data_IF_367461865838
#
_entry.id   IF_367461865838
#
_cell.length_a   1.000
_cell.length_b   1.000
_cell.length_c   1.000
_cell.angle_alpha   90.00
_cell.angle_beta   90.00
_cell.angle_gamma   90.00
#
_symmetry.space_group_name_H-M   'P 1'
#
loop_
_entity.id
_entity.type
_entity.pdbx_description
1 polymer ?
#
# COMPACT_ATOMS: atom_id res chain seq x y z
N UNK A 1 -53.30 -0.82 -46.04
CA UNK A 1 -53.20 -2.06 -45.80
C UNK A 1 -51.78 -2.43 -44.90
N UNK A 2 -51.76 -1.69 -43.51
CA UNK A 2 -51.73 -2.90 -42.62
C UNK A 2 -50.26 -4.30 -43.11
N UNK A 3 -49.19 -3.64 -42.19
CA UNK A 3 -49.21 -4.84 -41.01
C UNK A 3 -47.36 -4.26 -40.75
N UNK A 4 -47.42 -3.52 -39.75
CA UNK A 4 -45.88 -3.93 -38.63
C UNK A 4 -46.06 -3.56 -37.91
N UNK A 5 -46.73 -3.91 -36.65
CA UNK A 5 -47.06 -4.06 -35.04
C UNK A 5 -46.68 -5.46 -34.60
N UNK A 6 -45.11 -5.88 -34.22
CA UNK A 6 -45.22 -7.17 -33.01
C UNK A 6 -44.09 -6.93 -32.94
N UNK A 7 -42.52 -6.19 -32.98
CA UNK A 7 -41.67 -6.43 -32.28
C UNK A 7 -40.56 -5.45 -30.94
N UNK A 8 -41.72 -5.04 -30.64
CA UNK A 8 -40.77 -3.98 -29.60
C UNK A 8 -41.42 -4.16 -28.03
N UNK A 9 -42.04 -5.81 -27.89
CA UNK A 9 -42.20 -5.89 -26.48
C UNK A 9 -41.33 -6.71 -26.04
N UNK A 10 -40.94 -7.56 -26.70
CA UNK A 10 -39.59 -8.50 -25.97
C UNK A 10 -38.36 -8.42 -25.77
N UNK A 11 -38.16 -6.90 -25.79
CA UNK A 11 -36.74 -6.38 -25.49
C UNK A 11 -36.25 -5.99 -24.23
N UNK A 12 -37.68 -5.45 -23.78
CA UNK A 12 -37.34 -4.95 -22.68
C UNK A 12 -37.61 -5.52 -20.93
N UNK A 13 -38.26 -7.16 -21.33
CA UNK A 13 -38.26 -7.77 -20.52
C UNK A 13 -37.27 -8.37 -20.23
N UNK A 14 -35.54 -8.80 -20.58
CA UNK A 14 -34.63 -9.33 -20.82
C UNK A 14 -33.71 -8.34 -19.70
N UNK A 15 -33.70 -7.64 -20.19
CA UNK A 15 -32.84 -6.40 -19.17
C UNK A 15 -33.51 -6.00 -17.32
N UNK A 16 -34.40 -6.38 -17.23
CA UNK A 16 -34.81 -6.71 -15.65
C UNK A 16 -34.75 -7.25 -14.96
N UNK A 17 -34.39 -8.94 -16.07
CA UNK A 17 -33.94 -10.24 -14.81
C UNK A 17 -32.32 -10.09 -14.65
N UNK A 18 -31.84 -9.14 -14.85
CA UNK A 18 -30.29 -9.15 -14.79
C UNK A 18 -29.35 -7.52 -13.80
N UNK A 19 -30.52 -7.32 -13.32
CA UNK A 19 -30.44 -6.95 -11.94
C UNK A 19 -30.53 -7.76 -10.48
N UNK A 20 -29.56 -8.79 -10.85
CA UNK A 20 -28.91 -9.43 -9.76
C UNK A 20 -28.75 -8.73 -8.74
N UNK A 21 -29.77 -9.14 -7.70
CA UNK A 21 -30.09 -8.92 -6.43
C UNK A 21 -27.96 -9.10 -6.07
N UNK A 22 -27.49 -8.08 -5.86
CA UNK A 22 -26.04 -7.88 -5.01
C UNK A 22 -26.56 -7.88 -3.72
N UNK A 23 -27.17 -9.06 -3.31
CA UNK A 23 -26.87 -8.81 -1.79
C UNK A 23 -25.48 -8.55 -1.53
N UNK A 24 -25.43 -7.43 -1.09
CA UNK A 24 -23.89 -6.93 0.03
C UNK A 24 -23.93 -8.07 0.81
N UNK A 25 -22.54 -9.07 0.40
CA UNK A 25 -22.47 -9.79 1.07
C UNK A 25 -21.77 -8.79 2.50
N UNK A 26 -23.00 -8.77 3.41
CA UNK A 26 -22.70 -8.57 4.52
C UNK A 26 -21.38 -9.45 5.24
N UNK A 27 -19.96 -8.79 5.31
CA UNK A 27 -19.09 -9.29 5.96
C UNK A 27 -19.20 -9.18 7.48
N UNK A 28 -19.27 -10.69 8.04
CA UNK A 28 -19.89 -10.82 9.08
C UNK A 28 -18.86 -9.94 10.31
N UNK A 29 -19.25 -8.96 10.68
CA UNK A 29 -18.57 -7.92 11.58
C UNK A 29 -17.84 -9.07 12.81
N UNK A 30 -16.47 -8.55 12.65
CA UNK A 30 -15.69 -9.59 13.54
C UNK A 30 -15.65 -9.00 15.26
N UNK A 31 -16.45 -9.93 15.72
CA UNK A 31 -17.08 -9.07 17.02
C UNK A 31 -15.64 -9.89 18.22
N UNK A 32 -14.85 -9.19 18.93
CA UNK A 32 -14.06 -9.95 20.06
C UNK A 32 -14.93 -9.51 20.95
N UNK A 33 -14.96 -10.53 22.26
CA UNK A 33 -15.50 -10.57 23.03
C UNK A 33 -14.96 -9.57 24.48
N UNK A 34 -13.46 -9.79 24.55
CA UNK A 34 -12.94 -8.75 25.09
C UNK A 34 -12.40 -7.47 24.74
N UNK A 35 -13.24 -6.68 23.87
CA UNK A 35 -13.28 -5.23 23.25
C UNK A 35 -14.77 -4.67 23.81
N UNK A 36 -15.10 -4.09 25.13
CA UNK A 36 -15.68 -3.18 25.42
C UNK A 36 -16.34 -2.13 24.48
N UNK A 37 -17.70 -1.91 24.00
CA UNK A 37 -18.39 -0.71 23.18
C UNK A 37 -17.91 0.56 23.47
N UNK A 38 -17.53 0.62 24.68
CA UNK A 38 -17.20 2.04 25.23
C UNK A 38 -15.35 1.97 25.51
N UNK A 39 -14.72 0.97 24.95
CA UNK A 39 -13.43 1.05 24.45
C UNK A 39 -12.77 1.90 23.42
N UNK A 40 -11.95 2.88 24.34
CA UNK A 40 -11.35 3.73 23.05
C UNK A 40 -10.82 3.11 21.45
N UNK A 41 -10.31 2.04 21.80
CA UNK A 41 -9.52 1.81 20.54
C UNK A 41 -10.83 0.69 19.78
N UNK A 42 -12.17 0.59 20.21
CA UNK A 42 -12.76 -0.26 19.58
C UNK A 42 -13.23 -0.11 18.37
N UNK A 43 -13.70 1.27 17.83
CA UNK A 43 -13.20 1.61 16.31
C UNK A 43 -12.26 0.85 15.15
N UNK A 44 -11.14 1.31 15.47
CA UNK A 44 -9.43 0.47 15.20
C UNK A 44 -9.94 -1.07 14.81
N UNK A 45 -10.21 -1.30 16.00
CA UNK A 45 -9.99 -2.76 16.23
C UNK A 45 -11.22 -3.48 15.11
N UNK A 46 -12.27 -2.97 14.92
CA UNK A 46 -13.81 -3.56 14.41
C UNK A 46 -13.17 -2.90 13.10
N UNK A 47 -12.83 -1.86 12.74
CA UNK A 47 -12.60 -1.82 11.10
C UNK A 47 -11.38 -2.55 10.35
N UNK A 48 -10.49 -2.58 11.36
CA UNK A 48 -9.08 -3.29 11.12
C UNK A 48 -9.25 -5.06 10.19
N UNK A 49 -9.90 -5.34 11.36
CA UNK A 49 -10.42 -6.93 11.73
C UNK A 49 -11.40 -7.05 10.32
N UNK A 50 -12.52 -6.33 10.40
CA UNK A 50 -13.26 -6.25 8.67
C UNK A 50 -12.89 -6.44 7.71
N UNK A 51 -11.36 -5.59 8.00
CA UNK A 51 -10.34 -5.23 6.65
C UNK A 51 -9.50 -6.19 6.47
N UNK A 52 -9.50 -7.04 7.41
CA UNK A 52 -8.56 -8.90 7.64
C UNK A 52 -6.94 -8.21 8.17
N UNK A 53 -6.86 -6.76 8.67
CA UNK A 53 -5.35 -6.65 8.63
C UNK A 53 -4.99 -6.95 9.63
N UNK A 54 -5.96 -7.55 10.58
CA UNK A 54 -5.82 -8.00 12.48
C UNK A 54 -6.84 -9.19 12.50
N UNK A 55 -6.28 -10.04 13.26
CA UNK A 55 -6.79 -11.44 14.05
C UNK A 55 -7.00 -11.33 15.58
N UNK A 56 -7.55 -12.02 15.68
CA UNK A 56 -7.67 -12.85 17.65
C UNK A 56 -6.35 -12.88 18.21
N UNK A 57 -6.04 -13.31 19.26
CA UNK A 57 -5.46 -14.12 19.59
C UNK A 57 -5.71 -15.59 19.96
N UNK A 58 -7.09 -15.74 19.85
CA UNK A 58 -7.52 -16.98 20.19
C UNK A 58 -9.22 -16.72 19.91
N UNK A 59 -10.27 -17.66 20.25
CA UNK A 59 -11.42 -18.11 20.75
C UNK A 59 -12.19 -16.66 20.96
N UNK A 60 -12.27 -16.11 19.54
CA UNK A 60 -12.95 -14.76 19.72
C UNK A 60 -12.14 -13.67 21.15
N UNK A 61 -10.85 -13.32 20.82
CA UNK A 61 -10.15 -12.68 21.98
C UNK A 61 -9.49 -11.71 20.75
N UNK A 62 -9.20 -10.54 21.11
CA UNK A 62 -8.47 -9.47 20.76
C UNK A 62 -7.11 -9.23 21.85
N UNK A 63 -7.16 -9.44 22.91
CA UNK A 63 -6.09 -9.29 24.10
C UNK A 63 -5.72 -7.97 23.84
N UNK A 64 -6.49 -7.03 24.27
CA UNK A 64 -6.09 -5.35 23.72
C UNK A 64 -5.08 -5.00 24.69
N UNK A 65 -4.50 -5.24 26.12
CA UNK A 65 -3.35 -4.75 26.71
C UNK A 65 -2.44 -5.91 26.45
N UNK A 66 -2.23 -6.87 25.83
CA UNK A 66 -0.86 -7.57 25.74
C UNK A 66 -0.21 -6.80 24.58
N UNK A 67 1.25 -7.07 25.04
CA UNK A 67 2.66 -6.61 24.35
C UNK A 67 2.39 -6.88 22.64
N UNK A 68 2.72 -5.94 21.90
CA UNK A 68 2.75 -6.62 20.40
C UNK A 68 4.17 -6.85 20.35
N UNK A 69 4.17 -7.74 19.16
CA UNK A 69 5.66 -8.06 18.67
C UNK A 69 5.91 -7.38 17.21
N UNK A 70 6.91 -7.57 17.19
CA UNK A 70 7.66 -6.54 16.14
C UNK A 70 7.12 -7.38 14.86
N UNK A 71 7.20 -8.76 14.62
CA UNK A 71 6.56 -9.57 13.39
C UNK A 71 5.24 -9.10 13.88
N UNK A 72 3.96 -8.98 14.79
CA UNK A 72 2.80 -8.68 14.28
C UNK A 72 2.55 -7.46 14.12
N UNK A 73 3.45 -6.21 14.21
CA UNK A 73 3.38 -4.96 13.93
C UNK A 73 3.39 -4.94 12.33
N UNK A 74 4.60 -5.54 11.85
CA UNK A 74 4.75 -5.64 10.26
C UNK A 74 4.05 -6.66 9.66
N UNK A 75 3.39 -7.24 10.42
CA UNK A 75 2.27 -8.26 9.93
C UNK A 75 0.65 -7.18 9.68
N UNK A 76 0.59 -6.43 10.18
CA UNK A 76 -0.71 -5.29 10.41
C UNK A 76 -0.01 -4.36 9.17
N UNK A 77 0.78 -4.17 8.97
CA UNK A 77 1.21 -2.92 7.79
C UNK A 77 1.31 -3.77 6.56
N UNK A 78 1.44 -4.70 6.72
CA UNK A 78 1.70 -5.68 5.26
C UNK A 78 0.35 -5.97 4.60
N UNK A 79 -0.45 -6.80 5.30
CA UNK A 79 -1.95 -6.69 5.25
C UNK A 79 -2.73 -5.65 4.84
N UNK A 80 -2.09 -4.81 5.11
CA UNK A 80 -2.84 -3.16 5.17
C UNK A 80 -2.41 -2.66 3.32
N UNK A 81 -1.57 -3.36 2.82
CA UNK A 81 -0.75 -2.69 1.37
C UNK A 81 -1.09 -4.23 0.22
N UNK A 82 -1.10 -5.43 0.45
CA UNK A 82 -1.19 -6.67 0.17
C UNK A 82 -2.41 -7.44 0.60
N UNK A 83 -3.13 -8.45 -0.56
CA UNK A 83 -3.98 -9.30 -0.37
C UNK A 83 -2.84 -10.45 0.28
N UNK A 84 -4.08 -11.45 0.46
CA UNK A 84 -3.19 -12.69 1.17
C UNK A 84 -2.28 -13.71 0.33
N UNK A 85 -2.92 -13.45 -1.12
CA UNK A 85 -2.38 -13.87 -2.26
C UNK A 85 -1.03 -13.86 -2.61
N UNK A 86 -1.16 -12.17 -2.45
CA UNK A 86 -0.21 -11.54 -2.67
C UNK A 86 1.00 -11.50 -1.78
N UNK A 87 0.84 -11.77 -0.74
CA UNK A 87 1.95 -11.94 0.70
C UNK A 87 2.57 -13.31 0.05
N UNK A 88 1.55 -14.20 0.01
CA UNK A 88 2.18 -15.62 -0.04
C UNK A 88 3.55 -15.83 -1.16
N UNK A 89 3.79 -14.54 -2.25
CA UNK A 89 4.66 -14.33 -2.84
C UNK A 89 6.05 -14.32 -2.22
N UNK A 90 5.76 -14.14 -1.03
CA UNK A 90 7.31 -13.36 -0.28
C UNK A 90 7.35 -14.37 0.50
N UNK A 91 6.95 -15.66 0.56
CA UNK A 91 6.94 -17.38 1.56
C UNK A 91 8.41 -17.85 0.55
N UNK A 92 9.28 -17.01 1.01
CA UNK A 92 10.98 -17.86 0.22
C UNK A 92 11.83 -17.46 1.78
N UNK A 93 12.85 -18.71 1.72
CA UNK A 93 13.71 -18.72 2.57
C UNK A 93 14.26 -17.53 2.66
N UNK A 94 14.37 -16.63 4.06
CA UNK A 94 14.66 -14.74 4.25
C UNK A 94 16.14 -15.30 4.82
N UNK A 95 16.60 -14.13 5.14
CA UNK A 95 18.07 -13.47 5.46
C UNK A 95 18.12 -13.58 6.65
N UNK A 96 17.24 -14.12 8.08
CA UNK A 96 17.45 -13.53 8.98
C UNK A 96 17.42 -15.24 9.45
N UNK A 97 18.27 -15.78 10.58
CA UNK A 97 18.31 -16.81 11.22
C UNK A 97 17.33 -17.16 12.26
N UNK A 98 16.73 -16.12 13.07
CA UNK A 98 15.47 -16.05 13.52
C UNK A 98 14.17 -16.27 12.98
N UNK A 99 14.01 -15.87 11.31
CA UNK A 99 12.81 -16.06 10.71
C UNK A 99 13.08 -16.83 9.57
N UNK A 100 12.78 -18.60 10.37
CA UNK A 100 13.03 -19.54 9.20
C UNK A 100 11.67 -19.59 8.24
N UNK A 101 11.81 -19.91 7.02
CA UNK A 101 10.37 -20.24 5.99
C UNK A 101 9.59 -20.62 6.66
N UNK A 102 9.70 -21.75 7.44
CA UNK A 102 8.53 -22.56 8.13
C UNK A 102 7.76 -21.43 9.50
N UNK A 103 8.45 -20.27 9.61
CA UNK A 103 8.04 -19.48 10.23
C UNK A 103 7.06 -18.55 10.14
N UNK A 104 5.74 -18.07 10.94
CA UNK A 104 4.67 -18.10 10.24
C UNK A 104 4.35 -16.19 9.78
N UNK A 105 5.36 -15.94 10.38
CA UNK A 105 5.84 -13.96 9.98
C UNK A 105 6.64 -14.16 9.04
N UNK A 106 7.65 -15.18 8.15
CA UNK A 106 7.83 -14.83 6.94
C UNK A 106 7.68 -14.53 5.87
N UNK A 107 6.63 -14.29 5.20
CA UNK A 107 6.00 -13.60 4.46
C UNK A 107 6.10 -12.30 4.31
N UNK A 108 5.34 -11.78 5.65
CA UNK A 108 5.60 -10.13 5.72
C UNK A 108 6.67 -9.42 6.25
N UNK A 109 7.68 -10.38 6.95
CA UNK A 109 9.17 -10.22 7.21
C UNK A 109 9.97 -9.70 5.88
N UNK A 110 9.60 -10.74 4.59
CA UNK A 110 10.75 -10.36 3.68
C UNK A 110 10.08 -9.20 2.57
N UNK A 111 8.40 -9.16 2.43
CA UNK A 111 8.48 -7.86 2.11
C UNK A 111 8.36 -6.94 2.65
N UNK A 112 8.46 -6.52 4.33
CA UNK A 112 9.10 -5.37 4.98
C UNK A 112 10.13 -4.94 4.36
N UNK A 113 11.08 -6.14 4.58
CA UNK A 113 12.70 -6.10 4.26
C UNK A 113 12.82 -5.40 2.69
N UNK A 114 11.70 -6.16 1.59
CA UNK A 114 12.60 -6.31 0.21
C UNK A 114 11.83 -4.40 -0.24
N UNK A 115 10.42 -4.11 0.58
CA UNK A 115 10.15 -2.99 0.40
C UNK A 115 10.62 -1.83 1.24
N UNK A 116 11.48 -2.32 2.17
CA UNK A 116 12.82 -0.85 2.78
C UNK A 116 11.56 -0.23 4.17
N UNK A 117 10.33 -1.18 4.21
CA UNK A 117 9.65 -0.95 5.86
C UNK A 117 9.86 -1.61 7.13
N UNK A 118 10.74 -2.38 6.74
CA UNK A 118 11.55 -2.84 8.29
C UNK A 118 13.37 -3.20 7.47
N UNK A 119 14.08 -3.17 8.57
CA UNK A 119 15.37 -3.82 8.16
C UNK A 119 16.06 -4.83 9.62
N UNK A 120 16.60 -5.62 9.20
CA UNK A 120 17.18 -6.81 10.57
C UNK A 120 18.18 -6.01 11.12
N UNK A 121 18.45 -6.59 12.56
CA UNK A 121 19.75 -5.89 13.47
C UNK A 121 21.05 -6.18 12.14
N UNK A 122 22.36 -5.74 12.73
CA UNK A 122 23.73 -5.68 12.11
C UNK A 122 23.96 -7.20 12.15
N UNK A 123 23.40 -8.27 12.71
CA UNK A 123 23.72 -9.49 13.66
C UNK A 123 22.98 -10.71 12.59
N UNK A 124 22.59 -10.20 11.75
CA UNK A 124 21.72 -11.17 10.85
C UNK A 124 20.34 -11.86 11.89
N UNK A 125 20.07 -11.02 12.31
CA UNK A 125 18.51 -11.33 13.16
C UNK A 125 17.42 -10.42 13.14
N UNK A 126 15.98 -10.46 13.02
CA UNK A 126 15.10 -9.68 12.97
C UNK A 126 14.37 -9.26 13.90
N UNK A 127 14.60 -10.38 15.09
CA UNK A 127 13.76 -10.16 16.34
C UNK A 127 12.25 -10.50 16.73
N UNK A 128 11.65 -11.64 15.84
CA UNK A 128 10.14 -11.14 15.43
C UNK A 128 9.54 -11.27 16.61
N UNK A 129 9.23 -11.55 17.67
CA UNK A 129 9.24 -11.76 19.12
C UNK A 129 9.06 -10.75 19.94
N UNK A 130 10.52 -10.03 19.59
CA UNK A 130 10.72 -9.01 20.30
C UNK A 130 9.66 -7.59 20.51
N UNK A 131 8.74 -7.51 21.85
CA UNK A 131 8.24 -5.91 21.69
C UNK A 131 8.53 -4.92 21.09
N UNK A 132 7.47 -4.38 20.17
CA UNK A 132 7.98 -3.32 19.46
C UNK A 132 7.76 -1.97 20.47
N UNK A 133 8.80 -1.25 20.14
CA UNK A 133 8.49 0.04 21.21
C UNK A 133 7.55 1.15 20.46
N UNK A 134 7.28 2.02 21.41
CA UNK A 134 6.43 3.13 20.36
C UNK A 134 6.97 4.11 19.25
N UNK A 135 8.70 4.28 19.67
CA UNK A 135 9.52 4.97 18.83
C UNK A 135 9.40 4.16 17.57
N UNK A 136 9.86 3.04 17.66
CA UNK A 136 10.12 1.95 16.57
C UNK A 136 8.72 1.78 15.85
N UNK A 137 7.77 1.98 16.18
CA UNK A 137 6.62 1.60 15.64
C UNK A 137 6.08 3.08 14.92
N UNK A 138 6.65 4.09 15.36
CA UNK A 138 6.70 5.65 14.63
C UNK A 138 7.46 5.44 13.44
N UNK A 139 8.81 5.20 13.64
CA UNK A 139 9.77 4.55 12.78
C UNK A 139 9.47 3.55 11.21
N UNK A 140 8.08 2.30 11.44
CA UNK A 140 8.21 1.22 10.74
C UNK A 140 6.20 1.98 10.07
N UNK A 141 5.98 3.07 10.90
CA UNK A 141 5.02 3.72 9.82
C UNK A 141 5.47 4.92 8.94
N UNK A 142 6.20 5.50 9.19
CA UNK A 142 7.20 6.53 8.50
C UNK A 142 7.44 5.43 7.26
N UNK A 143 8.62 4.45 7.73
CA UNK A 143 9.13 3.98 6.33
C UNK A 143 7.74 3.24 5.58
N UNK A 144 6.67 3.31 6.17
CA UNK A 144 5.92 1.96 5.29
C UNK A 144 4.90 3.44 4.65
N UNK A 145 5.17 4.73 4.78
CA UNK A 145 4.49 5.83 4.25
C UNK A 145 4.89 5.95 2.88
N UNK A 146 6.47 5.85 3.11
CA UNK A 146 7.60 6.19 1.93
C UNK A 146 7.56 5.01 1.23
N UNK A 147 7.48 3.93 1.35
CA UNK A 147 6.92 2.33 0.44
C UNK A 147 6.03 2.52 -0.73
N UNK A 148 4.90 3.37 0.03
CA UNK A 148 3.39 3.01 0.02
C UNK A 148 2.92 4.28 -1.11
N UNK A 149 3.69 5.80 -1.10
CA UNK A 149 3.80 7.17 -1.47
C UNK A 149 2.58 7.75 -0.24
N UNK A 150 2.54 7.29 0.91
CA UNK A 150 1.37 8.06 1.83
C UNK A 150 2.21 9.58 2.31
N UNK A 151 0.72 9.70 2.31
CA UNK A 151 1.43 11.68 2.92
C UNK A 151 1.41 11.61 4.76
N UNK A 152 2.02 12.23 5.22
CA UNK A 152 1.86 12.68 6.55
C UNK A 152 1.37 14.08 6.20
N UNK A 153 0.22 14.40 7.07
CA UNK A 153 -0.65 15.91 6.82
C UNK A 153 -0.09 16.51 8.11
N UNK A 154 0.05 17.61 7.86
CA UNK A 154 0.30 18.99 8.94
C UNK A 154 -0.80 19.49 9.79
N UNK A 155 -2.01 18.42 9.46
CA UNK A 155 -3.20 18.70 10.55
C UNK A 155 -2.85 19.66 11.56
N UNK A 156 -2.18 19.36 12.63
CA UNK A 156 -1.76 19.45 13.96
C UNK A 156 -0.49 20.26 14.16
N UNK A 157 -0.45 21.47 14.85
CA UNK A 157 1.28 22.08 14.84
C UNK A 157 1.89 20.77 15.77
N UNK A 158 3.25 21.24 15.36
CA UNK A 158 4.30 20.91 16.15
C UNK A 158 4.38 20.84 17.45
N UNK A 159 3.70 19.85 18.18
CA UNK A 159 4.24 20.00 19.12
C UNK A 159 5.15 19.15 20.17
N UNK A 160 5.52 19.44 21.71
CA UNK A 160 6.50 18.70 21.76
C UNK A 160 5.81 17.40 23.28
N UNK A 161 6.43 16.69 22.99
CA UNK A 161 6.02 15.63 24.34
C UNK A 161 6.97 16.32 25.45
N UNK A 162 6.88 16.06 26.68
CA UNK A 162 7.41 16.36 27.72
C UNK A 162 8.49 15.26 27.96
N UNK A 163 8.63 14.48 27.04
CA UNK A 163 9.96 13.21 27.22
C UNK A 163 10.77 13.17 26.04
N UNK A 164 10.17 14.46 25.23
CA UNK A 164 10.62 14.68 23.93
C UNK A 164 12.28 14.27 23.63
N UNK A 165 12.93 14.84 24.71
CA UNK A 165 14.67 14.29 24.98
C UNK A 165 15.09 12.83 25.43
N UNK A 166 13.88 11.90 25.57
CA UNK A 166 14.27 10.42 25.20
C UNK A 166 13.97 10.28 24.01
N UNK A 167 13.90 10.51 23.01
CA UNK A 167 13.72 9.88 21.83
C UNK A 167 14.73 9.76 20.85
N UNK A 168 14.97 8.75 21.08
CA UNK A 168 16.42 8.47 20.24
C UNK A 168 16.29 9.21 18.38
N UNK A 169 17.52 9.93 18.00
CA UNK A 169 17.73 10.52 17.54
C UNK A 169 17.30 10.19 15.86
N UNK A 170 17.52 8.88 15.66
CA UNK A 170 16.70 8.14 14.21
C UNK A 170 15.79 7.93 14.53
N UNK A 171 14.53 7.93 15.70
CA UNK A 171 13.12 7.90 15.70
C UNK A 171 12.18 9.42 15.68
N UNK A 172 13.25 10.55 15.63
CA UNK A 172 12.86 12.08 16.10
C UNK A 172 11.96 12.98 14.77
N UNK A 173 12.21 12.52 13.70
CA UNK A 173 11.26 12.85 12.55
C UNK A 173 10.26 11.55 12.67
N UNK A 174 10.54 10.68 12.58
CA UNK A 174 8.30 9.90 12.43
C UNK A 174 8.04 9.92 13.64
N UNK A 175 8.58 10.16 14.57
CA UNK A 175 7.52 10.73 15.64
C UNK A 175 7.32 12.19 15.28
N UNK A 176 7.97 13.08 15.38
CA UNK A 176 7.11 14.42 14.85
C UNK A 176 6.18 14.48 13.45
N UNK A 177 6.48 13.48 12.47
CA UNK A 177 5.35 12.91 11.52
C UNK A 177 4.22 12.66 12.07
N UNK A 178 4.07 11.77 12.82
CA UNK A 178 3.35 10.59 13.37
C UNK A 178 2.39 11.61 14.40
N UNK A 179 3.43 12.58 15.06
CA UNK A 179 2.65 13.48 16.08
C UNK A 179 1.44 14.47 15.00
N UNK A 180 2.50 15.35 14.10
CA UNK A 180 1.60 16.52 13.57
C UNK A 180 0.05 15.92 12.42
N UNK A 181 0.36 14.64 11.90
CA UNK A 181 -0.85 13.99 11.51
C UNK A 181 -1.73 13.26 12.19
N UNK A 182 -1.74 13.45 13.64
CA UNK A 182 -2.57 12.68 14.36
C UNK A 182 -2.63 11.21 15.04
N UNK A 183 -1.59 10.73 13.91
CA UNK A 183 -1.27 9.29 14.02
C UNK A 183 -1.23 8.64 15.54
N UNK A 184 0.08 9.48 16.24
CA UNK A 184 0.71 9.08 17.31
C UNK A 184 0.17 10.31 18.46
N UNK A 185 -0.49 9.96 19.89
CA UNK A 185 -0.63 10.63 20.64
C UNK A 185 -0.04 10.42 21.78
N UNK A 186 0.63 11.34 22.56
CA UNK A 186 1.10 11.08 23.39
C UNK A 186 -0.20 10.19 25.14
N UNK A 187 0.24 10.41 25.88
CA UNK A 187 -0.50 9.71 26.89
C UNK A 187 -1.27 11.23 27.62
N UNK A 188 -1.93 11.24 28.73
CA UNK A 188 -2.59 11.89 29.37
C UNK A 188 -1.85 12.56 29.91
N UNK A 189 -0.69 12.68 30.49
CA UNK A 189 0.20 13.22 30.90
C UNK A 189 1.39 14.07 30.22
N UNK A 190 0.94 13.67 28.62
CA UNK A 190 1.23 14.29 27.56
C UNK A 190 2.72 13.56 27.49
N UNK A 191 3.44 12.98 27.78
CA UNK A 191 4.82 11.82 27.36
C UNK A 191 4.39 10.88 26.48
N UNK A 192 5.50 11.09 25.58
CA UNK A 192 5.71 10.04 24.21
C UNK A 192 5.73 8.46 24.89
N UNK A 193 6.35 8.70 26.05
CA UNK A 193 7.33 7.28 25.76
C UNK A 193 8.03 6.38 24.86
N UNK A 194 9.32 6.96 24.28
CA UNK A 194 9.53 6.33 23.34
C UNK A 194 10.22 4.93 23.47
N UNK A 195 10.93 4.64 24.70
CA UNK A 195 11.02 3.24 24.73
C UNK A 195 10.44 1.90 25.43
N UNK A 196 8.85 2.89 25.83
CA UNK A 196 7.58 1.74 26.12
C UNK A 196 7.25 1.05 25.23
N UNK A 197 6.76 -0.31 25.31
CA UNK A 197 6.11 -1.67 24.60
C UNK A 197 4.44 -0.85 23.88
N UNK A 198 4.59 -0.88 23.13
CA UNK A 198 3.33 -0.58 22.18
C UNK A 198 2.36 -2.16 22.64
N UNK A 199 1.10 -1.61 23.59
CA UNK A 199 -0.11 -2.74 23.36
C UNK A 199 -0.81 -3.15 22.06
N UNK A 200 -1.11 -4.11 22.01
CA UNK A 200 -2.01 -4.67 21.00
C UNK A 200 -3.09 -3.64 20.27
N UNK A 201 -4.12 -2.77 21.34
CA UNK A 201 -4.93 -1.87 20.90
C UNK A 201 -3.95 -0.72 20.94
N UNK A 202 -3.02 -0.45 21.42
CA UNK A 202 -2.26 0.88 20.76
C UNK A 202 -1.83 0.96 19.45
N UNK A 203 -1.33 0.45 19.21
CA UNK A 203 -0.82 -0.43 17.45
C UNK A 203 -1.93 -0.54 16.87
N UNK A 204 -3.14 -1.15 17.16
CA UNK A 204 -4.39 -1.28 15.95
C UNK A 204 -4.82 0.63 15.97
N UNK A 205 -4.85 1.36 16.99
CA UNK A 205 -4.98 2.50 16.91
C UNK A 205 -4.04 3.60 16.01
N UNK A 206 -2.92 3.32 16.02
CA UNK A 206 -1.90 3.52 15.47
C UNK A 206 -2.06 3.25 13.69
N UNK A 207 -1.91 1.80 13.94
CA UNK A 207 -2.18 1.98 11.91
C UNK A 207 -3.59 2.45 11.94
N UNK A 208 -4.44 2.25 12.34
CA UNK A 208 -6.15 2.83 12.07
C UNK A 208 -5.92 3.79 11.41
N UNK A 209 -5.33 5.30 12.44
CA UNK A 209 -5.32 6.41 12.41
C UNK A 209 -4.54 6.64 11.01
N UNK A 210 -3.21 6.01 11.51
CA UNK A 210 -2.44 6.03 10.00
C UNK A 210 -3.23 5.85 8.22
N UNK A 211 -3.91 4.68 8.00
CA UNK A 211 -4.42 4.52 7.13
C UNK A 211 -5.77 5.39 7.11
N UNK A 212 -6.49 5.99 8.15
CA UNK A 212 -6.99 7.32 7.61
C UNK A 212 -6.42 8.63 7.46
N UNK A 213 -5.73 9.22 8.55
CA UNK A 213 -5.32 10.08 8.36
C UNK A 213 -4.20 10.61 7.41
N UNK A 214 -3.66 9.76 6.78
CA UNK A 214 -2.36 9.52 5.81
C UNK A 214 -2.92 9.20 4.18
N UNK A 215 -3.32 10.08 3.78
CA UNK A 215 -4.10 9.97 2.27
C UNK A 215 -2.75 9.52 1.44
N UNK A 216 -2.89 7.94 0.14
CA UNK A 216 -2.40 8.17 -1.15
C UNK A 216 -2.09 9.45 -1.63
N UNK A 217 -1.05 9.88 -1.95
CA UNK A 217 -1.20 11.33 -3.11
C UNK A 217 -1.99 10.45 -4.33
N UNK A 218 -2.44 11.44 -5.05
CA UNK A 218 -3.08 10.54 -6.33
C UNK A 218 -2.54 9.82 -7.19
N UNK A 219 -1.28 9.23 -6.95
CA UNK A 219 -0.49 8.41 -7.32
C UNK A 219 0.14 7.49 -6.65
N UNK A 220 0.60 6.14 -6.00
CA UNK A 220 1.41 5.43 -5.48
C UNK A 220 2.48 4.90 -6.75
N UNK A 221 4.11 4.83 -5.58
CA UNK A 221 5.09 3.99 -6.02
C UNK A 221 4.94 3.12 -5.26
N UNK A 222 4.69 1.49 -5.70
CA UNK A 222 4.91 0.46 -5.23
C UNK A 222 5.68 -0.30 -5.29
N UNK A 223 6.56 -1.15 -4.36
CA UNK A 223 7.52 -1.89 -5.00
C UNK A 223 6.90 -3.57 -4.96
N UNK A 224 7.06 -4.35 -6.20
CA UNK A 224 6.29 -5.70 -5.57
C UNK A 224 7.13 -6.82 -6.55
N UNK A 225 6.86 -8.07 -6.03
CA UNK A 225 7.29 -9.34 -6.50
C UNK A 225 6.31 -9.95 -7.48
N UNK A 226 6.66 -10.12 -9.02
CA UNK A 226 5.72 -10.92 -9.61
C UNK A 226 6.57 -11.58 -9.88
N UNK A 227 6.44 -13.76 -9.81
CA UNK A 227 7.12 -14.17 -10.36
C UNK A 227 8.44 -14.25 -9.82
N UNK A 228 8.84 -14.42 -8.68
CA UNK A 228 10.22 -13.55 -7.85
C UNK A 228 11.05 -12.83 -8.57
N UNK A 229 10.43 -12.12 -9.22
CA UNK A 229 10.99 -10.21 -10.22
C UNK A 229 10.60 -9.17 -9.68
N UNK A 230 11.58 -8.32 -8.53
CA UNK A 230 11.12 -7.43 -8.31
C UNK A 230 10.68 -6.28 -9.02
N UNK A 231 9.39 -5.67 -9.13
CA UNK A 231 8.66 -5.16 -10.15
C UNK A 231 8.73 -3.37 -9.27
N UNK A 232 8.72 -2.42 -9.76
CA UNK A 232 8.60 -0.56 -9.32
C UNK A 232 6.83 -0.38 -10.55
N UNK A 233 6.10 -0.27 -9.66
CA UNK A 233 4.68 -0.57 -10.51
C UNK A 233 4.44 1.10 -9.81
N UNK A 234 3.67 1.97 -10.60
CA UNK A 234 2.72 3.58 -10.28
C UNK A 234 1.80 2.99 -9.99
N UNK A 235 0.56 3.17 -8.91
CA UNK A 235 -0.73 3.19 -9.29
C UNK A 235 -1.13 4.63 -9.09
N UNK A 236 -2.18 4.46 -10.33
CA UNK A 236 -2.55 5.77 -9.95
C UNK A 236 -4.17 6.27 -9.93
N UNK A 237 -4.53 7.29 -9.04
CA UNK A 237 -6.13 6.96 -8.56
C UNK A 237 -6.74 7.00 -9.91
N UNK A 238 -8.18 6.58 -10.42
CA UNK A 238 -9.07 7.05 -10.80
C UNK A 238 -9.29 8.05 -11.39
N UNK A 239 -9.15 8.29 -12.29
CA UNK A 239 -10.04 10.20 -13.10
C UNK A 239 -8.71 11.44 -12.50
N UNK A 240 -7.38 11.32 -11.87
CA UNK A 240 -7.27 12.32 -11.46
C UNK A 240 -5.83 12.05 -12.38
N UNK A 241 -5.64 11.53 -12.99
CA UNK A 241 -4.87 12.05 -14.28
C UNK A 241 -5.31 11.51 -15.74
N UNK A 242 -4.71 12.16 -16.71
CA UNK A 242 -4.68 11.77 -17.67
C UNK A 242 -3.51 11.52 -18.65
N UNK A 243 -3.71 10.10 -19.19
CA UNK A 243 -2.75 9.38 -19.92
C UNK A 243 -2.02 10.01 -21.27
N UNK A 244 -0.96 10.83 -21.77
CA UNK A 244 -0.77 11.00 -22.93
C UNK A 244 0.68 10.19 -23.50
N UNK A 245 0.64 10.28 -24.92
CA UNK A 245 1.55 10.04 -25.37
C UNK A 245 2.51 11.20 -26.21
N UNK A 246 4.05 10.69 -25.29
CA UNK A 246 4.96 12.04 -25.62
C UNK A 246 5.99 11.58 -26.43
N UNK A 247 6.35 12.14 -27.96
CA UNK A 247 7.48 11.33 -28.26
C UNK A 247 9.04 11.89 -28.47
N UNK A 248 9.92 11.42 -28.16
CA UNK A 248 10.99 12.20 -27.91
C UNK A 248 11.11 12.66 -29.45
N UNK A 249 11.61 14.31 -28.86
CA UNK A 249 12.15 15.42 -29.57
C UNK A 249 10.56 16.00 -30.73
N UNK A 250 9.19 15.59 -30.23
CA UNK A 250 8.20 15.65 -30.72
C UNK A 250 8.18 14.69 -32.27
N UNK A 251 9.18 13.84 -32.16
CA UNK A 251 8.93 12.74 -33.39
C UNK A 251 9.47 11.83 -33.31
N UNK A 252 8.43 11.03 -34.49
CA UNK A 252 8.26 9.39 -34.00
C UNK A 252 9.44 8.60 -33.90
N UNK A 253 11.09 9.02 -34.87
CA UNK A 253 11.75 8.43 -34.59
C UNK A 253 13.08 9.35 -33.87
N UNK A 254 12.52 10.08 -32.53
CA UNK A 254 13.35 10.79 -31.93
C UNK A 254 13.76 10.68 -30.67
N UNK A 255 14.89 10.70 -30.45
CA UNK A 255 15.26 10.10 -29.35
C UNK A 255 15.61 10.99 -28.31
N UNK A 256 15.10 10.89 -27.03
CA UNK A 256 15.20 11.60 -25.67
C UNK A 256 14.98 11.06 -24.47
N UNK A 257 15.50 10.99 -23.50
CA UNK A 257 16.13 10.52 -22.15
C UNK A 257 14.40 10.69 -21.47
N UNK A 258 14.15 10.20 -20.60
CA UNK A 258 12.90 10.49 -20.00
C UNK A 258 12.64 11.32 -19.01
N UNK A 259 14.57 11.69 -18.44
CA UNK A 259 14.16 13.23 -17.83
C UNK A 259 13.69 14.17 -17.97
N UNK A 260 14.77 14.60 -20.12
CA UNK A 260 14.41 15.64 -20.30
C UNK A 260 12.40 15.59 -21.06
N UNK A 261 12.12 14.84 -21.09
CA UNK A 261 11.19 14.49 -21.75
C UNK A 261 9.87 15.00 -20.64
N UNK A 262 10.34 14.66 -19.43
CA UNK A 262 9.49 15.08 -18.06
C UNK A 262 9.65 16.48 -18.23
N UNK A 263 10.49 17.07 -17.85
CA UNK A 263 10.61 18.53 -17.90
C UNK A 263 10.22 18.88 -19.16
N UNK A 264 10.13 18.93 -20.13
CA UNK A 264 9.64 19.56 -21.46
C UNK A 264 8.41 19.09 -21.06
N UNK A 265 7.85 18.34 -20.98
CA UNK A 265 6.11 18.14 -20.81
C UNK A 265 5.15 18.14 -19.83
N UNK A 266 6.11 18.40 -18.58
CA UNK A 266 5.80 18.92 -16.96
C UNK A 266 4.81 17.73 -16.53
N UNK A 267 5.04 16.37 -17.54
CA UNK A 267 4.16 14.93 -16.85
C UNK A 267 4.90 15.13 -15.38
N UNK A 268 4.09 14.41 -14.48
CA UNK A 268 4.40 13.73 -13.00
C UNK A 268 5.04 12.64 -13.19
N UNK A 269 4.90 11.48 -14.25
CA UNK A 269 5.27 10.51 -14.37
C UNK A 269 5.92 10.18 -15.92
N UNK A 270 6.23 9.62 -16.17
CA UNK A 270 6.72 8.87 -17.53
C UNK A 270 7.28 7.59 -17.61
N UNK A 271 7.01 6.81 -18.31
CA UNK A 271 7.29 5.62 -18.35
C UNK A 271 7.94 5.60 -20.08
N UNK A 272 9.17 4.45 -20.38
CA UNK A 272 8.83 4.23 -21.73
C UNK A 272 8.11 3.20 -22.04
N UNK A 273 7.30 3.35 -22.87
CA UNK A 273 5.91 2.77 -23.18
C UNK A 273 6.43 1.25 -24.60
N UNK A 274 7.24 1.93 -25.01
CA UNK A 274 7.57 0.72 -26.25
C UNK A 274 9.06 0.30 -26.31
N UNK A 275 9.30 -0.74 -26.97
CA UNK A 275 10.83 -1.48 -27.43
C UNK A 275 10.81 -0.23 -28.84
N UNK A 276 11.70 -0.01 -29.21
CA UNK A 276 12.98 0.72 -30.13
C UNK A 276 13.75 0.01 -30.99
N UNK A 277 14.33 0.24 -31.76
CA UNK A 277 15.29 -0.13 -33.13
C UNK A 277 16.49 0.47 -32.34
N UNK A 278 17.31 0.40 -31.93
CA UNK A 278 18.70 0.55 -31.30
C UNK A 278 19.56 1.28 -32.41
N UNK A 279 19.53 1.49 -33.94
CA UNK A 279 20.23 2.00 -34.27
C UNK A 279 19.65 3.24 -34.83
N UNK A 280 18.29 3.34 -34.91
CA UNK A 280 17.68 4.55 -35.44
C UNK A 280 15.99 5.09 -34.75
N UNK A 281 15.99 4.71 -33.49
CA UNK A 281 15.15 4.71 -32.10
C UNK A 281 13.34 5.12 -32.78
N UNK A 282 13.30 4.53 -33.76
CA UNK A 282 11.96 4.21 -34.38
C UNK A 282 11.27 3.08 -33.49
N UNK A 283 9.72 3.53 -33.09
CA UNK A 283 8.99 2.04 -31.60
C UNK A 283 8.94 0.94 -32.79
N UNK A 284 8.96 -0.63 -32.59
CA UNK A 284 8.64 -1.57 -32.52
C UNK A 284 7.80 -1.67 -32.62
N UNK A 285 6.62 -1.99 -33.67
CA UNK A 285 5.08 -2.23 -32.99
C UNK A 285 3.84 -0.79 -33.98
N UNK A 286 3.05 -1.10 -33.42
CA UNK A 286 1.99 0.21 -33.76
C UNK A 286 1.64 0.76 -32.64
N UNK A 287 2.38 1.73 -32.92
CA UNK A 287 1.83 2.90 -31.95
C UNK A 287 0.61 4.46 -32.50
N UNK A 288 -0.38 4.17 -31.50
CA UNK A 288 -1.65 5.22 -32.52
C UNK A 288 -1.52 5.86 -31.02
N UNK A 289 -1.68 7.23 -31.95
CA UNK A 289 -1.82 8.64 -30.64
C UNK A 289 -3.38 9.35 -31.11
N UNK A 290 -4.07 9.45 -30.37
CA UNK A 290 -5.33 10.16 -30.38
C UNK A 290 -6.12 9.97 -31.58
N UNK A 291 -6.18 8.28 -31.91
CA UNK A 291 -6.96 7.71 -33.08
C UNK A 291 -6.37 7.44 -34.28
N UNK A 292 -5.13 8.26 -34.50
CA UNK A 292 -3.73 8.35 -35.61
C UNK A 292 -3.09 7.25 -35.24
N UNK A 293 -3.00 6.39 -36.38
CA UNK A 293 -1.51 5.39 -36.45
C UNK A 293 -0.24 6.39 -36.54
N UNK A 294 0.70 6.12 -35.62
CA UNK A 294 2.10 6.89 -35.86
C UNK A 294 2.52 5.83 -36.76
N UNK A 295 2.65 4.68 -36.22
CA UNK A 295 3.94 4.00 -36.78
C UNK A 295 2.84 2.58 -36.93
N UNK A 296 3.85 1.70 -37.81
CA UNK A 296 2.64 0.27 -38.36
C UNK A 296 4.08 -0.63 -38.20
N UNK A 297 4.66 -1.73 -37.26
CA UNK A 297 5.85 -2.29 -37.35
C UNK A 297 5.06 -3.85 -38.62
N UNK A 298 6.57 -2.93 -39.71
CA UNK A 298 6.34 -4.18 -40.79
C UNK A 298 7.22 -5.36 -40.54
N UNK A 299 7.92 -5.16 -39.46
CA UNK A 299 8.73 -6.45 -38.92
C UNK A 299 7.80 -7.35 -37.75
N UNK A 300 7.90 -8.64 -38.52
CA UNK A 300 7.43 -9.95 -37.36
C UNK A 300 7.45 -10.03 -36.05
N UNK A 301 6.86 -9.63 -34.98
CA UNK A 301 7.52 -9.30 -33.63
C UNK A 301 7.59 -11.09 -33.40
N UNK A 302 8.56 -11.20 -32.66
CA UNK A 302 9.50 -12.40 -32.58
C UNK A 302 8.74 -13.12 -31.45
N UNK A 303 7.26 -12.47 -30.66
CA UNK A 303 6.72 -13.14 -29.39
C UNK A 303 5.10 -12.89 -29.88
N UNK A 304 4.46 -14.24 -30.22
CA UNK A 304 3.12 -14.26 -30.20
C UNK A 304 2.92 -14.48 -28.71
N UNK A 305 1.86 -13.34 -28.40
CA UNK A 305 1.24 -13.59 -27.24
C UNK A 305 0.46 -14.93 -26.73
#
# INVERSE_FOLDING_TARGET
>A
MNKTKGVRSLALLLCVLLAGVSFPLQAKAVYFRDVPVTAWYRQAVARLADDGIITGTSDGLFSPNDTLTRAAFVTMLARSALSATELEQYRFPGNFKDVPSSHWSTPYVNWAVETGVAEGYGNGTFRPDRAVSRQEAAVLVKKFADSTGRKFPQNQPAGSFRDQGSIASWAKEAVRLCQQAGVITGDPSGNFRPTGTATRAEAAVICYRFLENCETEDYAIVQKRVYNTPVRAVILSPGQFDASLALGQNMVDGAENVVSLVNRTGAVIAVNGAFFNMSNYTPVGTLISDGRVLTIDNERAPYKA
#
